data_IF_938488518738
#
_entry.id   IF_938488518738
#
_cell.length_a   1.000
_cell.length_b   1.000
_cell.length_c   1.000
_cell.angle_alpha   90.00
_cell.angle_beta   90.00
_cell.angle_gamma   90.00
#
_symmetry.space_group_name_H-M   'P 1'
#
loop_
_entity.id
_entity.type
_entity.pdbx_description
1 polymer ?
#
# COMPACT_ATOMS: atom_id res chain seq x y z
N UNK A 1 5.06 63.15 54.62
CA UNK A 1 6.47 64.44 54.78
C UNK A 1 7.65 63.39 54.43
N UNK A 2 8.34 63.88 52.91
CA UNK A 2 9.73 63.54 52.50
C UNK A 2 10.16 62.18 52.58
N UNK A 3 10.76 61.93 51.83
CA UNK A 3 11.82 62.22 50.35
C UNK A 3 12.93 60.97 50.54
N UNK A 4 12.38 59.99 49.16
CA UNK A 4 13.34 59.98 47.92
C UNK A 4 15.17 59.49 48.31
N UNK A 5 15.05 58.39 47.22
CA UNK A 5 16.39 58.21 46.87
C UNK A 5 17.39 57.10 47.62
N UNK A 6 18.33 56.67 47.22
CA UNK A 6 18.77 56.15 45.73
C UNK A 6 19.45 54.53 46.23
N UNK A 7 20.14 54.03 45.08
CA UNK A 7 20.83 52.71 44.95
C UNK A 7 21.73 52.19 45.20
N UNK A 8 22.19 51.09 45.62
CA UNK A 8 23.63 50.53 44.64
C UNK A 8 23.44 48.88 45.25
N UNK A 9 23.48 48.51 43.81
CA UNK A 9 23.75 47.27 43.86
C UNK A 9 25.17 46.79 44.15
N UNK A 10 25.07 45.19 44.60
CA UNK A 10 26.57 44.98 44.03
C UNK A 10 25.71 43.08 44.22
N UNK A 11 26.92 42.65 43.19
CA UNK A 11 26.97 40.95 42.71
C UNK A 11 28.67 40.87 42.86
N UNK A 12 28.30 39.45 43.55
CA UNK A 12 29.76 38.66 43.55
C UNK A 12 29.13 36.90 43.91
N UNK A 13 29.54 36.44 43.28
CA UNK A 13 29.59 35.54 42.41
C UNK A 13 29.96 34.55 43.90
N UNK A 14 29.47 33.32 43.97
CA UNK A 14 29.19 31.94 43.38
C UNK A 14 30.16 30.90 43.89
N UNK A 15 29.33 29.31 44.73
CA UNK A 15 30.11 28.77 44.71
C UNK A 15 29.02 27.63 45.07
N UNK A 16 28.36 26.99 43.92
CA UNK A 16 27.77 25.60 44.18
C UNK A 16 28.60 24.65 44.87
N UNK A 17 27.59 23.75 45.50
CA UNK A 17 27.87 22.18 45.39
C UNK A 17 27.00 21.78 46.77
N UNK A 18 26.02 20.57 45.95
CA UNK A 18 25.46 19.68 46.60
C UNK A 18 25.24 19.46 47.67
N UNK A 19 23.75 19.04 48.20
CA UNK A 19 23.27 18.24 49.41
C UNK A 19 21.99 17.97 49.54
N UNK A 20 21.63 17.31 48.57
CA UNK A 20 20.00 16.19 49.21
C UNK A 20 19.19 16.67 49.43
N UNK A 21 18.03 16.21 48.73
CA UNK A 21 16.51 16.59 48.58
C UNK A 21 15.92 15.09 47.93
N UNK A 22 15.45 14.06 48.97
CA UNK A 22 15.01 13.26 48.72
C UNK A 22 13.93 13.51 47.85
N UNK A 23 14.01 12.95 46.75
CA UNK A 23 12.57 12.78 45.86
C UNK A 23 11.83 11.11 46.33
N UNK A 24 10.58 11.27 46.30
CA UNK A 24 9.69 10.15 46.38
C UNK A 24 9.74 9.67 45.03
N UNK A 25 10.11 8.45 45.02
CA UNK A 25 10.16 7.37 43.91
C UNK A 25 8.33 6.52 44.34
N UNK A 26 7.37 7.36 43.56
CA UNK A 26 6.32 6.71 43.48
C UNK A 26 6.98 5.40 42.48
N UNK A 27 6.98 4.35 42.84
CA UNK A 27 7.11 2.92 42.06
C UNK A 27 5.50 3.08 41.64
N UNK A 28 5.67 3.27 40.71
CA UNK A 28 4.60 2.62 39.36
C UNK A 28 4.68 1.37 39.29
N UNK A 29 3.86 0.55 39.99
CA UNK A 29 3.95 -0.72 39.55
C UNK A 29 3.53 -1.05 38.22
N UNK A 30 4.59 -1.01 37.43
CA UNK A 30 4.20 -1.94 36.19
C UNK A 30 3.40 -2.94 35.91
N UNK A 31 2.13 -2.50 35.48
CA UNK A 31 1.27 -3.81 35.45
C UNK A 31 1.54 -4.43 34.66
N UNK A 32 1.95 -6.43 35.40
CA UNK A 32 2.34 -7.24 34.35
C UNK A 32 1.38 -7.28 33.35
N UNK A 33 1.81 -7.03 32.28
CA UNK A 33 1.25 -7.51 31.09
C UNK A 33 1.43 -9.44 31.06
N UNK A 34 0.31 -9.71 31.22
CA UNK A 34 -0.01 -11.01 30.88
C UNK A 34 0.17 -11.25 29.37
N UNK A 35 1.34 -11.43 28.96
CA UNK A 35 1.27 -11.80 27.25
C UNK A 35 1.24 -13.64 26.96
N UNK A 36 0.17 -13.26 25.91
CA UNK A 36 -0.15 -14.99 25.42
C UNK A 36 1.10 -15.57 24.99
N UNK A 37 0.69 -16.68 24.99
CA UNK A 37 2.04 -17.47 24.48
C UNK A 37 2.24 -17.52 23.12
N UNK A 38 2.93 -17.80 22.77
CA UNK A 38 3.21 -18.27 20.51
C UNK A 38 1.84 -19.08 20.16
N UNK A 39 1.16 -18.50 19.60
CA UNK A 39 -0.49 -19.40 19.02
C UNK A 39 -1.37 -18.94 19.60
N UNK A 40 -1.53 -18.21 20.53
CA UNK A 40 -2.38 -17.91 21.22
C UNK A 40 -3.44 -16.96 20.19
N UNK A 41 -4.76 -16.93 20.34
CA UNK A 41 -5.69 -15.90 19.46
C UNK A 41 -6.06 -15.19 20.90
N UNK A 42 -5.96 -13.56 20.06
CA UNK A 42 -6.64 -12.21 20.77
C UNK A 42 -7.45 -11.83 19.59
N UNK A 43 -8.53 -10.73 20.38
CA UNK A 43 -9.51 -9.97 19.60
C UNK A 43 -9.24 -8.66 20.31
N UNK A 44 -9.92 -7.55 18.75
CA UNK A 44 -9.29 -6.05 18.73
C UNK A 44 -9.97 -5.69 18.42
N UNK A 45 -10.70 -4.32 19.11
CA UNK A 45 -11.25 -3.34 18.10
C UNK A 45 -10.65 -2.17 17.95
N UNK A 46 -10.79 -1.77 17.22
CA UNK A 46 -9.74 -0.15 16.94
C UNK A 46 -10.64 0.79 16.53
N UNK A 47 -10.79 1.84 16.65
CA UNK A 47 -10.93 3.02 16.06
C UNK A 47 -10.50 3.64 15.08
N UNK A 48 -10.98 3.98 13.68
CA UNK A 48 -10.03 4.62 12.29
C UNK A 48 -10.13 6.27 12.82
N UNK A 49 -8.41 6.52 12.54
CA UNK A 49 -7.56 5.95 11.81
C UNK A 49 -6.95 4.71 12.88
N UNK A 50 -6.40 3.64 12.35
CA UNK A 50 -5.90 2.97 12.86
C UNK A 50 -4.13 3.20 12.21
N UNK A 51 -3.08 2.91 13.40
CA UNK A 51 -1.89 3.21 13.25
C UNK A 51 -0.73 2.31 13.15
N UNK A 52 -2.14 0.84 13.16
CA UNK A 52 -1.01 -0.12 12.98
C UNK A 52 -0.41 -0.40 11.71
N UNK A 53 0.52 -1.36 11.43
CA UNK A 53 0.79 -1.09 9.93
C UNK A 53 1.04 -2.19 9.30
N UNK A 54 1.01 -3.18 8.42
CA UNK A 54 1.16 -4.78 7.93
C UNK A 54 1.98 -4.70 6.75
N UNK A 55 2.57 -6.09 6.78
CA UNK A 55 3.05 -6.39 5.33
C UNK A 55 2.40 -7.66 4.81
N UNK A 56 3.00 -8.19 3.88
CA UNK A 56 2.47 -9.57 3.29
C UNK A 56 3.62 -10.90 3.90
N UNK A 57 3.02 -11.41 4.03
CA UNK A 57 3.99 -12.38 5.15
C UNK A 57 4.39 -13.23 3.44
N UNK A 58 5.77 -14.47 3.62
CA UNK A 58 6.06 -15.28 2.51
C UNK A 58 4.77 -16.25 2.22
N UNK A 59 3.82 -16.42 3.20
CA UNK A 59 2.83 -16.74 3.26
C UNK A 59 1.46 -16.50 2.46
N UNK A 60 1.56 -15.35 2.12
CA UNK A 60 0.46 -14.55 2.08
C UNK A 60 -0.37 -13.89 2.82
N UNK A 61 -0.19 -14.26 4.30
CA UNK A 61 -0.74 -13.54 5.33
C UNK A 61 -0.73 -11.98 5.76
N UNK A 62 -1.25 -11.45 6.41
CA UNK A 62 -1.15 -10.39 6.82
C UNK A 62 -0.52 -9.99 8.31
N UNK A 63 0.97 -9.48 8.74
CA UNK A 63 1.58 -9.71 9.71
C UNK A 63 2.03 -7.93 10.05
N UNK A 64 1.83 -7.88 11.54
CA UNK A 64 2.30 -6.29 12.24
C UNK A 64 3.32 -6.26 11.88
N UNK A 65 3.92 -5.29 11.60
CA UNK A 65 5.43 -4.62 11.41
C UNK A 65 5.70 -3.04 11.96
N UNK A 66 4.76 -2.57 12.54
CA UNK A 66 4.81 -1.54 13.23
C UNK A 66 3.63 -1.45 14.26
N UNK A 67 4.21 -1.43 15.46
CA UNK A 67 2.80 -0.85 16.81
C UNK A 67 3.15 0.56 16.87
N UNK A 68 2.43 1.25 17.08
CA UNK A 68 2.99 2.34 17.76
C UNK A 68 2.67 2.70 19.47
N UNK A 69 3.42 3.58 19.68
CA UNK A 69 3.74 3.75 21.46
C UNK A 69 2.58 4.33 21.92
N UNK A 70 1.28 3.56 22.08
CA UNK A 70 0.10 4.29 22.53
C UNK A 70 -0.64 3.15 23.52
N UNK A 71 -1.05 3.47 23.92
CA UNK A 71 -2.15 2.28 25.34
C UNK A 71 -3.37 1.26 24.40
N UNK A 72 -3.76 2.00 23.23
CA UNK A 72 -4.82 1.11 22.58
C UNK A 72 -4.00 0.33 21.84
N UNK A 73 -2.37 -0.31 21.92
CA UNK A 73 -2.46 -0.71 20.76
C UNK A 73 -1.18 -1.74 22.19
N UNK A 74 -0.92 -1.38 23.13
CA UNK A 74 -0.34 -2.23 24.11
C UNK A 74 -0.34 -4.08 23.86
N UNK A 75 -1.30 -4.18 23.37
CA UNK A 75 -1.88 -6.06 23.22
C UNK A 75 -0.94 -6.34 21.96
N UNK A 76 -0.72 -5.64 20.62
CA UNK A 76 -0.53 -5.93 19.22
C UNK A 76 1.32 -5.81 19.94
N UNK A 77 2.13 -7.32 18.68
CA UNK A 77 3.33 -7.05 18.70
C UNK A 77 3.84 -6.97 17.61
N UNK A 78 5.01 -6.71 16.85
CA UNK A 78 5.21 -7.08 15.74
C UNK A 78 5.55 -8.18 15.64
N UNK A 79 5.04 -9.03 14.15
CA UNK A 79 4.92 -10.45 13.99
C UNK A 79 3.70 -10.90 14.27
N UNK A 80 2.67 -9.98 14.82
CA UNK A 80 1.19 -10.92 14.84
C UNK A 80 0.87 -11.13 13.64
N UNK A 81 -0.05 -12.12 13.23
CA UNK A 81 -0.88 -12.59 11.96
C UNK A 81 -1.90 -12.22 12.83
N UNK A 82 -3.03 -11.69 11.56
CA UNK A 82 -4.40 -11.23 11.00
C UNK A 82 -5.02 -12.68 10.56
N UNK A 83 -5.91 -13.18 11.31
CA UNK A 83 -6.44 -14.91 11.10
C UNK A 83 -8.06 -14.13 10.63
N UNK A 84 -8.60 -12.65 11.10
CA UNK A 84 -10.12 -12.40 11.05
C UNK A 84 -9.86 -10.74 11.17
N UNK A 85 -10.97 -10.28 10.41
CA UNK A 85 -10.94 -8.98 9.82
C UNK A 85 -12.83 -8.51 9.76
N UNK A 86 -13.17 -7.67 10.51
CA UNK A 86 -14.58 -6.85 10.46
C UNK A 86 -14.53 -7.10 8.63
N UNK A 87 -15.84 -7.56 8.10
CA UNK A 87 -16.57 -7.22 6.67
C UNK A 87 -16.56 -5.85 6.72
N UNK A 88 -15.90 -5.15 5.12
CA UNK A 88 -16.15 -3.73 4.64
C UNK A 88 -17.43 -2.98 5.39
N UNK A 89 -18.46 -3.99 4.72
CA UNK A 89 -19.90 -3.39 5.35
C UNK A 89 -20.33 -4.49 6.37
N UNK A 90 -21.68 -4.40 7.50
CA UNK A 90 -22.12 -5.10 8.37
C UNK A 90 -21.75 -5.49 9.68
N UNK A 91 -22.11 -6.50 10.07
CA UNK A 91 -21.21 -6.83 11.22
C UNK A 91 -20.72 -8.07 11.01
N UNK A 92 -20.81 -8.70 9.61
CA UNK A 92 -20.02 -9.70 10.04
C UNK A 92 -18.21 -10.15 9.64
N UNK A 93 -17.60 -11.00 10.21
CA UNK A 93 -16.29 -10.82 10.53
C UNK A 93 -15.96 -12.14 9.25
N UNK A 94 -15.06 -11.94 8.47
CA UNK A 94 -14.08 -12.80 7.23
C UNK A 94 -12.88 -13.46 8.23
N UNK A 95 -12.78 -14.17 7.48
CA UNK A 95 -11.45 -15.37 7.77
C UNK A 95 -10.50 -14.17 6.67
N UNK A 96 -8.88 -14.09 7.35
CA UNK A 96 -8.11 -13.41 6.75
C UNK A 96 -7.05 -14.23 6.13
N UNK A 97 -8.02 -14.85 4.65
CA UNK A 97 -7.58 -15.58 3.38
C UNK A 97 -6.25 -15.18 3.00
N UNK A 98 -6.19 -13.57 2.63
CA UNK A 98 -4.84 -13.13 2.16
C UNK A 98 -4.57 -11.67 2.80
N UNK A 99 -3.64 -11.36 2.25
CA UNK A 99 -3.19 -9.82 2.66
C UNK A 99 -3.86 -8.92 2.22
N UNK A 100 -4.62 -9.03 0.52
CA UNK A 100 -4.95 -8.16 -0.24
C UNK A 100 -6.16 -7.73 0.22
N UNK A 101 -7.35 -9.13 0.49
CA UNK A 101 -8.65 -9.08 1.19
C UNK A 101 -8.29 -8.39 2.69
N UNK A 102 -7.52 -8.50 3.12
CA UNK A 102 -7.83 -8.31 4.56
C UNK A 102 -7.12 -6.24 4.81
N UNK A 103 -6.64 -5.90 4.16
CA UNK A 103 -6.21 -4.41 3.63
C UNK A 103 -7.33 -3.62 2.81
N UNK A 104 -8.06 -4.54 1.94
CA UNK A 104 -9.45 -3.95 1.34
C UNK A 104 -10.29 -3.38 2.59
N UNK A 105 -10.85 -4.80 3.77
CA UNK A 105 -11.85 -4.66 4.93
C UNK A 105 -11.14 -3.30 5.20
N UNK A 106 -10.20 -3.53 6.02
CA UNK A 106 -9.22 -2.42 6.94
C UNK A 106 -9.43 -1.05 6.37
N UNK A 107 -9.15 -0.98 5.07
CA UNK A 107 -9.58 0.46 4.51
C UNK A 107 -10.72 0.71 3.90
N UNK A 108 -11.91 -0.59 3.28
CA UNK A 108 -13.00 0.49 3.39
C UNK A 108 -14.25 0.49 4.53
N UNK A 109 -13.61 -0.46 5.86
CA UNK A 109 -14.77 0.00 6.59
C UNK A 109 -15.58 0.70 7.12
N UNK A 110 -16.62 1.02 7.71
CA UNK A 110 -17.32 2.05 7.65
C UNK A 110 -17.32 2.05 9.79
N UNK A 111 -17.09 2.83 10.11
CA UNK A 111 -17.04 2.15 11.68
C UNK A 111 -15.13 1.81 12.02
N UNK A 112 -15.80 0.94 13.56
CA UNK A 112 -14.50 0.21 14.10
C UNK A 112 -14.55 -0.97 13.47
N UNK A 113 -12.67 -1.19 13.37
CA UNK A 113 -12.34 -2.04 12.67
C UNK A 113 -12.05 -3.44 13.93
N UNK A 114 -12.86 -4.47 13.67
CA UNK A 114 -12.42 -5.99 14.42
C UNK A 114 -10.97 -6.49 13.79
N UNK A 115 -10.57 -6.78 14.75
CA UNK A 115 -9.12 -8.09 14.26
C UNK A 115 -8.98 -8.61 15.18
N UNK A 116 -9.22 -10.13 14.63
CA UNK A 116 -8.68 -11.19 15.14
C UNK A 116 -7.45 -11.78 14.86
N UNK A 117 -6.40 -11.81 15.85
CA UNK A 117 -4.97 -11.52 15.92
C UNK A 117 -4.66 -13.49 16.53
N UNK A 118 -3.74 -13.24 16.02
CA UNK A 118 -2.50 -14.76 16.25
C UNK A 118 -1.49 -14.20 16.86
N UNK A 119 -1.42 -14.34 18.41
CA UNK A 119 0.26 -14.25 18.75
C UNK A 119 1.29 -14.58 18.68
N UNK A 120 2.23 -14.05 17.62
CA UNK A 120 3.43 -15.26 17.68
C UNK A 120 4.51 -14.67 18.36
N UNK A 121 4.19 -14.43 19.32
CA UNK A 121 5.65 -13.99 19.91
C UNK A 121 7.11 -12.86 19.70
N UNK A 122 6.68 -12.09 18.76
CA UNK A 122 8.13 -11.75 17.88
C UNK A 122 8.24 -12.58 16.83
N UNK A 123 7.82 -13.24 16.30
CA UNK A 123 8.84 -14.65 15.57
C UNK A 123 8.12 -14.02 13.78
N UNK A 124 8.78 -13.21 13.47
CA UNK A 124 8.74 -12.55 12.17
C UNK A 124 9.50 -13.86 11.38
N UNK A 125 9.56 -14.61 11.00
CA UNK A 125 9.96 -15.62 10.29
C UNK A 125 9.01 -15.28 8.65
N UNK A 126 8.47 -15.22 9.37
CA UNK A 126 7.07 -15.37 7.98
C UNK A 126 7.20 -14.02 7.01
N UNK A 127 7.97 -12.67 7.98
CA UNK A 127 8.14 -11.74 7.58
C UNK A 127 9.98 -11.68 6.70
N UNK A 128 10.53 -12.23 6.92
CA UNK A 128 12.09 -12.51 6.73
C UNK A 128 12.16 -13.50 5.82
N UNK A 129 12.58 -13.09 4.24
CA UNK A 129 12.95 -13.84 3.88
C UNK A 129 14.35 -14.15 4.29
N UNK A 130 14.58 -15.42 4.55
CA UNK A 130 16.03 -16.04 5.01
C UNK A 130 17.15 -15.84 3.82
N UNK A 131 17.68 -15.08 4.20
CA UNK A 131 18.95 -15.08 3.71
C UNK A 131 19.73 -15.89 4.64
N UNK A 132 19.94 -17.22 4.15
CA UNK A 132 20.53 -18.24 4.15
C UNK A 132 21.82 -17.91 5.03
N UNK A 133 22.07 -18.50 6.30
CA UNK A 133 23.01 -19.05 6.92
C UNK A 133 24.62 -18.73 6.82
N UNK A 134 24.54 -19.67 5.11
CA UNK A 134 25.68 -19.67 4.25
C UNK A 134 26.02 -17.95 3.75
N UNK A 135 25.26 -16.86 4.22
CA UNK A 135 25.65 -15.76 3.82
C UNK A 135 27.02 -15.43 4.73
N UNK A 136 27.01 -15.66 6.16
CA UNK A 136 27.32 -15.26 6.76
C UNK A 136 28.77 -16.02 6.62
N UNK A 137 28.79 -17.41 6.64
CA UNK A 137 29.99 -18.58 6.30
C UNK A 137 30.63 -18.07 5.49
N UNK A 138 30.32 -17.83 3.88
CA UNK A 138 30.36 -17.33 3.02
C UNK A 138 31.44 -16.35 3.01
N UNK A 139 31.05 -15.18 3.67
CA UNK A 139 31.82 -14.03 3.84
C UNK A 139 33.13 -14.33 4.64
N UNK A 140 33.12 -15.06 5.91
CA UNK A 140 34.17 -15.52 6.47
C UNK A 140 35.34 -15.84 5.30
N UNK A 141 35.00 -17.26 4.60
CA UNK A 141 35.77 -18.30 3.83
C UNK A 141 36.36 -17.52 2.86
N UNK A 142 35.94 -16.13 2.38
CA UNK A 142 36.66 -15.72 1.08
C UNK A 142 36.20 -16.54 -0.30
N UNK A 143 35.04 -17.53 -0.56
CA UNK A 143 34.69 -17.91 -1.67
C UNK A 143 33.99 -16.85 -2.33
N UNK A 144 34.24 -15.97 -3.38
CA UNK A 144 33.28 -15.27 -3.62
C UNK A 144 32.43 -15.49 -5.13
N UNK A 145 32.42 -16.97 -5.37
CA UNK A 145 31.81 -17.28 -6.70
C UNK A 145 30.61 -18.17 -6.73
N UNK A 146 30.30 -18.90 -5.33
CA UNK A 146 28.86 -19.56 -5.30
C UNK A 146 27.70 -19.45 -4.87
N UNK A 147 27.48 -18.53 -3.56
CA UNK A 147 26.09 -18.35 -3.15
C UNK A 147 25.90 -17.00 -3.91
N UNK A 148 26.97 -16.42 -4.59
CA UNK A 148 26.30 -15.03 -5.51
C UNK A 148 25.52 -15.74 -6.38
N UNK A 149 26.07 -16.89 -7.22
CA UNK A 149 25.23 -17.33 -8.82
C UNK A 149 24.19 -18.55 -8.06
N UNK A 150 24.30 -19.03 -7.31
CA UNK A 150 22.66 -19.74 -6.20
C UNK A 150 21.63 -18.97 -5.68
N UNK A 151 22.21 -17.20 -5.70
CA UNK A 151 21.47 -16.38 -4.98
C UNK A 151 20.67 -15.75 -6.42
N UNK A 152 21.43 -15.44 -7.44
CA UNK A 152 21.15 -15.08 -8.74
C UNK A 152 19.79 -15.76 -9.12
N UNK A 153 20.28 -17.16 -9.49
CA UNK A 153 19.18 -18.12 -9.56
C UNK A 153 18.22 -18.51 -8.74
N UNK A 154 17.91 -18.28 -8.11
CA UNK A 154 16.74 -18.21 -6.99
C UNK A 154 15.84 -16.88 -7.04
N UNK A 155 16.53 -16.29 -7.44
CA UNK A 155 15.93 -14.87 -7.67
C UNK A 155 15.56 -14.42 -9.03
N UNK A 156 15.80 -15.46 -10.09
CA UNK A 156 15.29 -15.51 -11.39
C UNK A 156 14.33 -16.42 -11.38
N UNK A 157 14.71 -17.30 -10.66
CA UNK A 157 13.43 -18.38 -10.67
C UNK A 157 12.45 -17.70 -10.27
N UNK A 158 12.31 -16.98 -8.55
CA UNK A 158 11.10 -16.68 -8.10
C UNK A 158 10.49 -15.18 -8.88
N UNK A 159 11.37 -14.46 -9.98
CA UNK A 159 10.81 -14.00 -10.71
C UNK A 159 9.85 -14.47 -11.81
N UNK A 160 10.59 -15.21 -12.47
CA UNK A 160 9.92 -15.96 -13.03
C UNK A 160 8.71 -16.95 -12.68
N UNK A 161 8.63 -17.63 -11.85
CA UNK A 161 7.39 -18.03 -10.70
C UNK A 161 6.14 -16.66 -10.90
N UNK A 162 6.66 -15.58 -10.36
CA UNK A 162 5.87 -14.53 -9.68
C UNK A 162 5.16 -14.24 -11.80
N UNK A 163 6.00 -14.06 -12.45
CA UNK A 163 5.64 -13.58 -13.98
C UNK A 163 4.76 -14.66 -14.22
N UNK A 164 4.91 -16.01 -13.98
CA UNK A 164 3.96 -17.16 -14.31
C UNK A 164 2.61 -17.14 -13.61
N UNK A 165 2.61 -16.75 -12.04
CA UNK A 165 1.63 -16.88 -11.59
C UNK A 165 1.00 -15.87 -12.19
N UNK A 166 0.86 -14.32 -12.32
CA UNK A 166 0.60 -13.28 -12.87
C UNK A 166 -0.09 -13.20 -14.59
N UNK A 167 0.81 -14.39 -15.23
CA UNK A 167 0.08 -14.43 -16.58
C UNK A 167 -1.05 -15.85 -16.05
N UNK A 168 -1.09 -16.59 -15.43
CA UNK A 168 -2.32 -17.62 -15.11
C UNK A 168 -3.33 -16.87 -14.38
N UNK A 169 -3.45 -15.81 -13.36
CA UNK A 169 -4.65 -15.26 -12.79
C UNK A 169 -4.83 -14.75 -13.56
N UNK A 170 -3.98 -13.64 -14.70
CA UNK A 170 -4.59 -12.74 -15.54
C UNK A 170 -5.56 -13.56 -16.79
N UNK A 171 -5.47 -14.82 -17.26
CA UNK A 171 -6.08 -15.98 -17.82
C UNK A 171 -7.46 -16.36 -17.07
N UNK A 172 -7.43 -16.61 -16.01
CA UNK A 172 -8.25 -17.20 -14.76
C UNK A 172 -9.57 -15.32 -14.65
N UNK A 173 -8.70 -14.43 -14.68
CA UNK A 173 -9.75 -13.13 -14.77
C UNK A 173 -10.38 -12.78 -15.98
N UNK A 174 -9.66 -13.16 -17.25
CA UNK A 174 -10.49 -13.39 -18.38
C UNK A 174 -11.46 -14.14 -18.81
N UNK A 175 -11.21 -15.02 -17.60
CA UNK A 175 -12.43 -16.18 -18.15
C UNK A 175 -13.60 -15.81 -17.23
N UNK A 176 -13.26 -15.61 -15.96
CA UNK A 176 -14.60 -14.79 -15.35
C UNK A 176 -15.22 -13.70 -16.07
N UNK A 177 -14.46 -12.74 -16.34
CA UNK A 177 -14.86 -11.36 -17.07
C UNK A 177 -15.95 -11.88 -18.55
N UNK A 178 -15.51 -13.13 -18.98
CA UNK A 178 -15.83 -13.64 -20.35
C UNK A 178 -17.56 -14.15 -20.16
N UNK A 179 -17.32 -15.17 -18.68
CA UNK A 179 -18.39 -15.45 -18.12
C UNK A 179 -19.75 -14.24 -17.67
N UNK A 180 -18.98 -12.78 -17.71
CA UNK A 180 -19.70 -11.74 -16.53
C UNK A 180 -19.91 -11.80 -15.45
N UNK A 181 -19.14 -12.39 -15.22
CA UNK A 181 -18.70 -12.40 -13.59
C UNK A 181 -17.56 -11.47 -13.09
N UNK A 182 -18.22 -10.24 -13.20
CA UNK A 182 -17.14 -9.05 -13.08
C UNK A 182 -17.15 -8.87 -12.00
N UNK A 183 -17.62 -8.91 -10.82
CA UNK A 183 -16.92 -8.53 -9.48
C UNK A 183 -15.64 -9.89 -9.00
N UNK A 184 -16.21 -11.24 -9.61
CA UNK A 184 -14.73 -11.98 -9.15
C UNK A 184 -13.42 -11.87 -10.05
N UNK A 185 -14.22 -11.26 -11.34
CA UNK A 185 -13.09 -10.88 -12.41
C UNK A 185 -11.98 -10.12 -11.78
N UNK A 186 -12.85 -8.72 -11.42
CA UNK A 186 -12.19 -7.63 -10.85
C UNK A 186 -11.17 -7.96 -9.35
N UNK A 187 -11.82 -8.94 -9.08
CA UNK A 187 -11.03 -9.72 -7.39
C UNK A 187 -9.44 -9.90 -8.04
N UNK A 188 -9.48 -10.51 -9.08
CA UNK A 188 -8.45 -11.70 -9.83
C UNK A 188 -7.88 -10.48 -10.37
N UNK A 189 -8.25 -8.81 -11.02
CA UNK A 189 -7.48 -8.59 -11.68
C UNK A 189 -6.97 -7.21 -11.07
N UNK A 190 -7.08 -7.03 -9.83
CA UNK A 190 -6.73 -6.10 -9.10
C UNK A 190 -5.35 -6.98 -8.28
N UNK A 191 -5.27 -8.18 -8.19
CA UNK A 191 -4.45 -8.63 -7.58
C UNK A 191 -3.10 -8.97 -8.36
N UNK A 192 -3.69 -9.42 -10.01
CA UNK A 192 -2.28 -9.44 -11.07
C UNK A 192 -1.91 -8.13 -11.10
N UNK A 193 -2.93 -7.11 -10.64
CA UNK A 193 -2.02 -5.32 -11.16
C UNK A 193 -1.39 -4.96 -9.51
N UNK A 194 -1.65 -5.75 -8.22
CA UNK A 194 -0.76 -5.88 -6.93
C UNK A 194 0.81 -6.53 -7.02
N UNK A 195 0.53 -8.03 -8.02
CA UNK A 195 1.62 -8.23 -8.75
C UNK A 195 2.99 -7.72 -8.84
N UNK A 196 2.20 -6.54 -9.29
CA UNK A 196 3.25 -5.86 -10.42
C UNK A 196 4.83 -5.40 -9.80
N UNK A 197 5.87 -5.91 -10.39
CA UNK A 197 7.10 -5.43 -9.96
C UNK A 197 7.63 -4.57 -9.32
N UNK A 198 7.83 -3.70 -7.97
CA UNK A 198 8.58 -2.77 -7.43
C UNK A 198 9.79 -2.43 -8.63
N UNK A 199 10.16 -1.27 -8.93
CA UNK A 199 11.20 -1.33 -10.19
C UNK A 199 11.16 -1.84 -11.24
N UNK A 200 10.07 -2.21 -11.88
CA UNK A 200 9.84 -2.73 -13.20
C UNK A 200 10.83 -1.69 -13.99
N UNK A 201 11.70 -2.13 -15.14
CA UNK A 201 12.15 -1.43 -16.40
C UNK A 201 11.72 -2.53 -17.51
N UNK A 202 11.29 -1.82 -18.46
CA UNK A 202 11.57 -2.41 -19.68
C UNK A 202 12.38 -2.35 -20.74
N UNK A 203 12.68 -3.01 -21.76
CA UNK A 203 13.74 -2.71 -22.64
C UNK A 203 13.35 -0.93 -23.60
N UNK A 204 11.98 -1.08 -23.85
CA UNK A 204 11.54 0.38 -23.98
C UNK A 204 11.53 1.40 -23.13
N UNK A 205 12.09 1.00 -21.25
CA UNK A 205 12.20 1.66 -20.43
C UNK A 205 10.44 1.94 -20.15
N UNK A 206 9.68 1.29 -20.31
CA UNK A 206 8.60 1.01 -19.71
C UNK A 206 8.45 1.03 -17.96
N UNK A 207 8.10 1.79 -17.39
CA UNK A 207 8.07 1.36 -15.42
C UNK A 207 7.10 0.83 -15.39
N UNK A 208 6.27 0.44 -15.59
CA UNK A 208 5.18 -1.13 -15.58
C UNK A 208 5.25 -1.96 -16.65
N UNK A 209 5.11 -3.40 -16.46
CA UNK A 209 4.54 -4.32 -17.28
C UNK A 209 3.01 -3.79 -18.15
N UNK A 210 3.46 -4.78 -19.08
CA UNK A 210 2.37 -4.88 -20.40
C UNK A 210 0.90 -5.31 -19.63
N UNK A 211 1.22 -6.86 -19.24
CA UNK A 211 0.35 -6.91 -17.86
C UNK A 211 -0.64 -6.45 -16.81
N UNK A 212 0.05 -5.34 -16.17
CA UNK A 212 -0.34 -4.35 -15.30
C UNK A 212 -0.93 -3.18 -16.22
N UNK A 213 -0.86 -2.75 -16.95
CA UNK A 213 -1.44 -1.77 -18.24
C UNK A 213 -2.50 -2.11 -18.56
N UNK A 214 -2.36 -3.29 -19.27
CA UNK A 214 -3.71 -4.41 -19.70
C UNK A 214 -4.72 -4.55 -18.88
N UNK A 215 -4.26 -5.19 -16.96
CA UNK A 215 -4.98 -5.42 -16.04
C UNK A 215 -5.95 -4.31 -15.49
N UNK A 216 -5.32 -2.79 -15.70
CA UNK A 216 -5.62 -1.85 -15.24
C UNK A 216 -6.93 -1.38 -16.38
N UNK A 217 -6.80 -1.87 -17.52
CA UNK A 217 -7.81 -1.63 -18.83
C UNK A 217 -9.07 -2.08 -18.34
N UNK A 218 -8.66 -3.62 -18.13
CA UNK A 218 -10.21 -4.47 -17.69
C UNK A 218 -10.41 -4.56 -16.18
N UNK A 219 -10.05 -4.20 -15.49
CA UNK A 219 -10.80 -3.40 -14.02
C UNK A 219 -11.41 -2.23 -14.11
N UNK A 220 -11.17 -1.39 -15.06
CA UNK A 220 -12.12 -0.14 -15.64
C UNK A 220 -13.23 -0.81 -16.22
N UNK A 221 -12.89 -1.76 -17.17
CA UNK A 221 -14.22 -2.50 -17.56
C UNK A 221 -15.13 -3.29 -16.83
N UNK A 222 -14.57 -3.38 -16.13
CA UNK A 222 -15.33 -4.50 -15.00
C UNK A 222 -16.01 -3.38 -14.10
N UNK A 223 -15.40 -2.50 -13.41
CA UNK A 223 -16.20 -1.29 -12.97
C UNK A 223 -17.05 -0.20 -13.59
N UNK A 224 -16.66 -0.22 -14.80
CA UNK A 224 -17.93 0.40 -15.70
C UNK A 224 -19.52 -0.69 -15.89
N UNK A 225 -19.28 -1.93 -15.92
CA UNK A 225 -20.07 -3.26 -16.31
C UNK A 225 -21.07 -3.20 -14.97
N UNK A 226 -20.52 -2.73 -13.92
CA UNK A 226 -20.93 -2.52 -12.73
C UNK A 226 -21.39 -1.19 -12.47
N UNK A 227 -21.26 -0.56 -12.70
CA UNK A 227 -21.71 1.31 -13.16
C UNK A 227 -20.98 1.79 -11.44
N UNK A 228 -19.61 1.62 -11.13
CA UNK A 228 -19.01 2.44 -10.36
C UNK A 228 -17.81 3.30 -10.79
N UNK A 229 -18.39 4.49 -11.39
CA UNK A 229 -17.97 5.70 -12.42
C UNK A 229 -16.77 5.96 -11.63
N UNK A 230 -16.31 6.37 -10.38
CA UNK A 230 -14.81 6.99 -9.80
C UNK A 230 -13.92 6.10 -9.81
N UNK A 231 -14.55 4.67 -9.62
CA UNK A 231 -13.75 3.62 -9.69
C UNK A 231 -12.92 3.01 -11.36
N UNK A 232 -14.07 3.64 -12.01
CA UNK A 232 -13.27 3.07 -13.42
C UNK A 232 -12.54 3.76 -13.81
N UNK A 233 -13.24 5.35 -13.69
CA UNK A 233 -12.37 6.64 -14.09
C UNK A 233 -10.90 6.64 -13.62
N UNK A 234 -10.90 6.38 -12.50
CA UNK A 234 -9.39 6.19 -11.73
C UNK A 234 -8.33 5.03 -12.14
N UNK A 235 -9.07 4.05 -12.66
CA UNK A 235 -8.86 2.65 -13.29
C UNK A 235 -8.04 2.95 -14.98
N UNK A 236 -8.92 3.86 -15.38
CA UNK A 236 -8.60 3.86 -16.86
C UNK A 236 -7.38 5.39 -16.67
N UNK A 237 -7.23 6.02 -15.73
CA UNK A 237 -5.98 6.76 -15.72
C UNK A 237 -4.68 6.21 -15.23
N UNK A 238 -4.66 4.76 -14.60
CA UNK A 238 -3.60 4.03 -14.26
C UNK A 238 -3.06 3.71 -15.52
N UNK A 239 -4.27 2.72 -16.27
CA UNK A 239 -3.83 2.20 -17.57
C UNK A 239 -3.25 3.20 -18.53
N UNK A 240 -3.85 4.87 -18.44
CA UNK A 240 -3.06 5.56 -19.73
C UNK A 240 -1.44 6.14 -18.73
N UNK A 241 -1.67 5.93 -17.78
CA UNK A 241 -0.33 6.95 -16.74
C UNK A 241 0.94 5.65 -17.13
N UNK A 242 0.44 4.62 -17.35
CA UNK A 242 0.92 2.99 -17.43
C UNK A 242 1.19 3.14 -18.93
N UNK A 243 0.94 4.11 -20.01
CA UNK A 243 1.34 4.04 -20.76
C UNK A 243 0.44 3.55 -22.30
N UNK A 244 -0.58 3.37 -21.56
CA UNK A 244 -1.96 3.41 -22.80
C UNK A 244 -2.04 4.26 -23.79
N UNK A 245 -2.12 3.91 -24.92
CA UNK A 245 -2.31 4.97 -25.99
C UNK A 245 -3.20 4.43 -27.50
N UNK A 246 -3.80 3.17 -26.93
CA UNK A 246 -4.94 3.38 -27.66
C UNK A 246 -5.71 4.01 -27.29
N UNK A 247 -6.29 5.15 -27.09
CA UNK A 247 -7.39 5.96 -26.67
C UNK A 247 -8.43 6.03 -27.59
N UNK A 248 -8.52 5.29 -28.85
CA UNK A 248 -9.75 5.26 -29.52
C UNK A 248 -10.46 3.50 -29.34
N UNK A 249 -9.70 2.76 -28.92
CA UNK A 249 -10.82 1.71 -28.04
C UNK A 249 -11.17 2.23 -27.13
N UNK A 250 -10.53 2.58 -25.87
CA UNK A 250 -11.00 3.24 -24.42
C UNK A 250 -12.88 4.09 -24.62
N UNK A 251 -13.33 5.18 -26.04
CA UNK A 251 -13.87 5.63 -26.79
C UNK A 251 -14.76 4.95 -27.19
N UNK A 252 -14.34 3.98 -27.44
CA UNK A 252 -15.48 2.63 -28.50
C UNK A 252 -15.96 1.11 -28.05
N UNK A 253 -14.70 0.89 -26.83
CA UNK A 253 -15.06 -0.50 -26.11
C UNK A 253 -16.79 -0.46 -25.72
N UNK A 254 -17.74 -0.98 -26.01
CA UNK A 254 -18.72 -1.07 -25.26
C UNK A 254 -19.23 -1.91 -24.29
N UNK A 255 -17.63 -2.25 -23.36
CA UNK A 255 -17.27 -2.33 -22.10
C UNK A 255 -17.47 -1.27 -21.37
N UNK A 256 -16.65 -0.25 -21.80
CA UNK A 256 -17.05 1.21 -21.10
C UNK A 256 -18.27 1.82 -21.50
N UNK A 257 -18.99 1.59 -22.00
CA UNK A 257 -20.44 2.35 -22.56
C UNK A 257 -21.10 3.21 -21.27
N UNK A 258 -20.80 2.49 -20.38
CA UNK A 258 -21.79 3.05 -19.00
C UNK A 258 -20.59 4.28 -18.32
N UNK A 259 -19.60 3.59 -18.75
CA UNK A 259 -18.58 5.26 -18.03
C UNK A 259 -18.26 6.35 -19.44
N UNK A 260 -18.66 5.80 -20.66
CA UNK A 260 -18.28 6.65 -21.72
C UNK A 260 -19.34 8.06 -21.95
N UNK A 261 -20.73 7.61 -21.17
CA UNK A 261 -21.40 8.60 -21.01
C UNK A 261 -21.48 9.87 -19.40
N UNK A 262 -20.69 9.19 -18.56
CA UNK A 262 -20.43 9.72 -17.34
C UNK A 262 -19.68 11.28 -17.41
N UNK A 263 -19.88 11.70 -16.50
CA UNK A 263 -19.01 13.02 -16.44
C UNK A 263 -17.75 12.60 -16.11
N UNK A 264 -16.77 13.38 -15.96
CA UNK A 264 -15.19 13.15 -16.34
C UNK A 264 -14.83 12.52 -17.42
N UNK A 265 -15.35 11.78 -18.20
CA UNK A 265 -14.81 11.02 -18.97
C UNK A 265 -13.88 11.16 -20.16
N UNK A 266 -14.54 12.50 -20.73
CA UNK A 266 -14.11 13.69 -21.76
C UNK A 266 -13.09 14.04 -20.92
N UNK A 267 -13.06 14.95 -20.13
CA UNK A 267 -12.48 15.38 -19.43
C UNK A 267 -10.71 14.38 -19.35
N UNK A 268 -10.68 13.29 -18.65
CA UNK A 268 -10.20 12.64 -18.19
C UNK A 268 -8.94 11.52 -19.48
N UNK A 269 -10.09 11.74 -20.93
CA UNK A 269 -9.35 11.17 -21.94
C UNK A 269 -8.42 12.45 -22.74
N UNK A 270 -9.26 13.96 -22.64
CA UNK A 270 -8.17 14.72 -23.34
C UNK A 270 -6.79 15.63 -22.68
N UNK A 271 -6.72 15.19 -21.38
CA UNK A 271 -5.52 14.88 -20.79
C UNK A 271 -4.59 13.85 -21.45
N UNK A 272 -4.76 12.88 -22.25
CA UNK A 272 -3.81 12.21 -22.35
C UNK A 272 -3.73 12.05 -24.11
N UNK A 273 -5.21 12.25 -24.67
CA UNK A 273 -4.78 12.22 -26.06
C UNK A 273 -5.06 13.46 -26.96
N UNK A 274 -4.77 14.97 -26.37
CA UNK A 274 -4.76 15.58 -26.83
C UNK A 274 -3.25 15.96 -27.92
N UNK A 275 -2.91 16.19 -28.78
CA UNK A 275 -1.78 16.40 -29.59
C UNK A 275 -1.77 17.70 -29.06
N UNK A 276 -0.16 17.78 -28.69
CA UNK A 276 0.27 18.93 -28.00
C UNK A 276 0.12 20.22 -28.97
N UNK A 277 -0.96 20.29 -29.69
CA UNK A 277 -1.78 21.35 -30.64
C UNK A 277 -2.60 21.97 -29.56
N UNK A 278 -1.95 22.77 -28.31
CA UNK A 278 -2.72 23.85 -27.92
C UNK A 278 -3.50 24.81 -28.76
N UNK A 279 -5.18 25.08 -28.81
CA UNK A 279 -6.02 25.37 -29.64
C UNK A 279 -5.99 26.55 -29.39
N UNK A 280 -5.50 27.32 -28.60
CA UNK A 280 -5.17 28.57 -28.11
C UNK A 280 -3.50 28.83 -29.08
N UNK A 281 -2.99 28.38 -29.07
CA UNK A 281 -1.45 28.25 -30.28
C UNK A 281 -2.32 28.30 -31.66
N UNK A 282 -3.07 27.52 -32.17
CA UNK A 282 -3.96 27.34 -33.62
C UNK A 282 -4.61 28.79 -33.56
N UNK A 283 -5.39 28.70 -32.71
CA UNK A 283 -6.60 30.07 -32.83
C UNK A 283 -5.29 30.92 -32.95
N UNK A 284 -4.16 31.61 -31.97
CA UNK A 284 -3.57 32.61 -32.25
C UNK A 284 -2.66 32.78 -33.24
N UNK A 285 -2.08 31.57 -33.86
CA UNK A 285 -1.93 31.61 -34.85
C UNK A 285 -2.64 31.66 -36.63
N UNK A 286 -3.53 31.71 -36.38
CA UNK A 286 -4.77 31.81 -37.33
C UNK A 286 -5.39 33.33 -37.70
N UNK A 287 -5.46 33.83 -36.00
CA UNK A 287 -5.43 34.91 -36.18
C UNK A 287 -4.29 35.98 -36.35
N UNK A 288 -3.15 35.80 -36.26
CA UNK A 288 -2.04 36.63 -36.39
C UNK A 288 -2.14 36.39 -38.32
N UNK A 289 -2.33 35.13 -39.47
CA UNK A 289 -1.94 34.85 -40.36
C UNK A 289 -3.79 35.07 -41.31
N UNK A 290 -4.61 35.26 -40.61
CA UNK A 290 -5.56 35.15 -41.34
C UNK A 290 -6.20 36.97 -41.34
N UNK A 291 -5.54 37.63 -41.47
CA UNK A 291 -5.76 39.55 -41.77
C UNK A 291 -5.47 39.50 -42.42
N UNK A 292 -6.68 39.71 -43.93
CA UNK A 292 -7.40 39.67 -45.28
C UNK A 292 -6.62 41.13 -45.38
N UNK A 293 -5.76 40.63 -46.72
CA UNK A 293 -5.61 41.54 -47.87
C UNK A 293 -4.65 41.00 -48.87
#
# INVERSE_FOLDING_TARGET
MSASLSARARVSSSIAVDGFRRRHQQSTKRGLVVRNAKGDIYEATLPKPIELKFNRGNDGGAYVVFVPNDPAYERFQVGDKIEGVSASFGDEVWGAESYGQVMYAIKNRNGDIYLKMLDMDGDVSALTAEKSSAFKNERAGGNYGAGTKEQQMNNYSKKRELETQRLDMFDEAIELYNAKDYDNALIVFEEVAALEPKNYMGDDFSKTTEIYKVAQYNIACCFSRIGKTDESLLALKRCMMAGWTDYKKIRQDPSLEFIQKQPGFTELLDKFDEPFINVNAVNAFKSLFGGKK
#
